data_IF_359898638528
#
_entry.id   IF_359898638528
#
_cell.length_a   1.000
_cell.length_b   1.000
_cell.length_c   1.000
_cell.angle_alpha   90.00
_cell.angle_beta   90.00
_cell.angle_gamma   90.00
#
_symmetry.space_group_name_H-M   'P 1'
#
loop_
_entity.id
_entity.type
_entity.pdbx_description
1 polymer ?
#
# COMPACT_ATOMS: atom_id res chain seq x y z
N UNK A 1 -31.73 10.36 -45.70
CA UNK A 1 -31.26 9.23 -44.22
C UNK A 1 -30.12 9.36 -43.52
N UNK A 2 -30.39 10.25 -42.51
CA UNK A 2 -29.53 10.16 -41.78
C UNK A 2 -28.48 9.56 -40.78
N UNK A 3 -27.25 8.96 -40.85
CA UNK A 3 -26.56 8.23 -40.06
C UNK A 3 -26.04 9.08 -39.08
N UNK A 4 -27.25 8.96 -37.90
CA UNK A 4 -26.09 9.83 -36.68
C UNK A 4 -25.33 8.50 -36.06
N UNK A 5 -23.88 8.86 -36.06
CA UNK A 5 -22.58 7.93 -35.46
C UNK A 5 -22.53 8.29 -34.15
N UNK A 6 -23.50 7.62 -33.54
CA UNK A 6 -23.37 6.98 -32.14
C UNK A 6 -21.72 6.48 -31.94
N UNK A 7 -20.92 7.77 -31.46
CA UNK A 7 -19.70 7.81 -30.79
C UNK A 7 -19.71 7.17 -29.44
N UNK A 8 -19.68 5.53 -29.33
CA UNK A 8 -20.03 5.03 -28.19
C UNK A 8 -18.45 5.21 -27.26
N UNK A 9 -18.51 6.72 -26.79
CA UNK A 9 -17.32 6.63 -26.07
C UNK A 9 -17.32 5.67 -24.77
N UNK A 10 -17.00 4.28 -24.86
CA UNK A 10 -16.23 3.78 -24.24
C UNK A 10 -15.50 3.98 -22.80
N UNK A 11 -15.33 4.41 -21.95
CA UNK A 11 -15.37 5.00 -20.58
C UNK A 11 -14.54 3.67 -20.22
N UNK A 12 -13.63 3.01 -20.79
CA UNK A 12 -12.34 2.56 -20.10
C UNK A 12 -11.92 3.11 -18.36
N UNK A 13 -13.31 2.02 -17.38
CA UNK A 13 -13.35 2.28 -16.27
C UNK A 13 -11.78 1.18 -15.87
N UNK A 14 -10.74 2.39 -15.69
CA UNK A 14 -9.59 1.86 -14.86
C UNK A 14 -9.74 1.63 -13.75
N UNK A 15 -9.61 0.56 -12.93
CA UNK A 15 -9.72 0.64 -11.59
C UNK A 15 -8.33 0.81 -11.15
N UNK A 16 -8.19 2.37 -10.79
CA UNK A 16 -7.08 2.50 -10.26
C UNK A 16 -6.99 2.51 -9.41
N UNK A 17 -6.25 1.60 -9.15
CA UNK A 17 -6.40 1.48 -6.91
C UNK A 17 -5.10 2.93 -6.66
N UNK A 18 -5.49 3.50 -6.11
CA UNK A 18 -4.44 5.02 -5.52
C UNK A 18 -3.80 4.60 -4.62
N UNK A 19 -1.95 4.71 -5.03
CA UNK A 19 -1.25 4.61 -3.89
C UNK A 19 -1.52 5.20 -2.78
N UNK A 20 -1.11 4.43 -2.02
CA UNK A 20 -1.17 5.14 -0.57
C UNK A 20 0.00 6.19 -0.28
N UNK A 21 -0.50 7.19 -0.44
CA UNK A 21 0.11 8.72 0.12
C UNK A 21 0.56 9.21 1.20
N UNK A 22 1.50 9.80 1.85
CA UNK A 22 1.91 10.00 2.99
C UNK A 22 0.82 10.54 4.37
N UNK A 23 0.12 11.71 4.09
CA UNK A 23 -1.29 11.88 4.60
C UNK A 23 -1.92 10.61 5.15
N UNK A 24 -2.52 9.91 3.78
CA UNK A 24 -2.92 8.78 4.40
C UNK A 24 -2.24 7.53 5.47
N UNK A 25 -1.06 7.51 5.21
CA UNK A 25 0.03 6.60 5.92
C UNK A 25 0.34 7.42 7.33
N UNK A 26 0.11 8.45 6.93
CA UNK A 26 0.19 8.74 8.55
C UNK A 26 -0.98 9.00 9.72
N UNK A 27 -2.18 9.11 9.28
CA UNK A 27 -3.02 9.25 9.52
C UNK A 27 -3.52 7.52 9.81
N UNK A 28 -3.43 6.56 9.00
CA UNK A 28 -3.64 5.07 9.13
C UNK A 28 -2.44 4.57 11.01
N UNK A 29 -1.08 5.29 10.87
CA UNK A 29 -0.07 4.67 11.89
C UNK A 29 -0.71 5.82 13.21
N UNK A 30 -1.07 6.74 13.11
CA UNK A 30 -2.03 7.44 14.14
C UNK A 30 -3.31 6.59 15.01
N UNK A 31 -3.87 6.10 13.93
CA UNK A 31 -4.92 5.02 14.41
C UNK A 31 -4.36 3.78 13.78
N UNK A 32 -3.94 2.84 14.34
CA UNK A 32 -3.61 1.61 13.44
C UNK A 32 -4.62 1.22 14.24
N UNK A 33 -5.45 0.65 12.91
CA UNK A 33 -6.66 -0.01 12.70
C UNK A 33 -6.86 -1.26 13.59
N UNK A 34 -7.90 -1.14 14.40
CA UNK A 34 -8.63 -2.20 15.51
C UNK A 34 -8.52 -3.47 15.05
N UNK A 35 -8.26 -3.80 13.56
CA UNK A 35 -7.89 -5.17 13.01
C UNK A 35 -6.05 -5.51 13.40
N UNK A 36 -5.98 -5.35 14.42
CA UNK A 36 -4.42 -5.20 15.20
C UNK A 36 -4.11 -6.69 15.13
N UNK A 37 -4.83 -7.84 15.34
CA UNK A 37 -4.39 -9.24 15.15
C UNK A 37 -3.70 -9.24 13.53
N UNK A 38 -4.14 -8.33 12.77
CA UNK A 38 -3.00 -8.75 11.79
C UNK A 38 -1.68 -8.09 11.27
N UNK A 39 -1.60 -7.34 12.48
CA UNK A 39 -0.15 -6.52 12.34
C UNK A 39 0.68 -7.52 12.59
N UNK A 40 0.31 -8.49 13.90
CA UNK A 40 1.04 -9.47 15.12
C UNK A 40 1.29 -10.92 14.03
N UNK A 41 0.33 -10.94 12.97
CA UNK A 41 0.56 -12.64 12.53
C UNK A 41 1.18 -11.87 10.59
N UNK A 42 1.69 -10.85 10.08
CA UNK A 42 1.81 -10.26 9.26
C UNK A 42 3.66 -10.78 9.17
N UNK A 43 3.52 -11.49 8.19
CA UNK A 43 4.80 -12.12 8.05
C UNK A 43 5.50 -12.16 6.29
N UNK A 44 6.57 -11.16 5.96
CA UNK A 44 7.18 -11.33 5.09
C UNK A 44 8.51 -12.12 4.76
N UNK A 45 8.11 -12.94 3.43
CA UNK A 45 9.90 -13.38 3.70
C UNK A 45 10.92 -12.70 2.61
N UNK A 46 11.14 -11.14 2.95
CA UNK A 46 12.38 -10.42 2.90
C UNK A 46 12.62 -9.42 4.04
N UNK A 47 13.46 -8.56 3.61
CA UNK A 47 13.89 -7.25 4.72
C UNK A 47 12.73 -6.60 4.51
N UNK A 48 13.26 -5.43 5.55
CA UNK A 48 12.14 -4.30 5.48
C UNK A 48 12.36 -3.30 4.43
N UNK A 49 13.65 -3.31 4.04
CA UNK A 49 14.05 -2.54 3.06
C UNK A 49 13.60 -2.87 1.56
N UNK A 50 13.93 -4.08 0.71
CA UNK A 50 13.02 -5.11 -0.05
C UNK A 50 11.71 -4.42 0.16
N UNK A 51 10.75 -4.84 1.18
CA UNK A 51 9.11 -4.81 1.14
C UNK A 51 8.93 -3.20 0.76
N UNK A 52 9.46 -2.22 1.45
CA UNK A 52 9.24 -0.67 1.08
C UNK A 52 9.58 -0.66 -0.39
N UNK A 53 11.21 -1.18 -0.96
CA UNK A 53 11.43 -1.33 -1.95
C UNK A 53 10.44 -1.73 -3.24
N UNK A 54 9.74 -2.78 -3.45
CA UNK A 54 9.11 -3.84 -3.63
C UNK A 54 7.51 -2.45 -3.99
N UNK A 55 6.76 -2.22 -2.42
CA UNK A 55 6.36 -1.73 -2.74
C UNK A 55 5.89 0.10 -3.16
N UNK A 56 7.38 0.66 -3.40
CA UNK A 56 7.37 1.85 -4.21
C UNK A 56 6.97 1.26 -5.80
N UNK A 57 8.23 0.30 -6.02
CA UNK A 57 8.04 -0.43 -7.48
C UNK A 57 6.85 -0.33 -8.12
N UNK A 58 6.00 -0.93 -7.35
CA UNK A 58 5.13 -1.46 -7.46
C UNK A 58 3.19 -0.28 -7.45
N UNK A 59 4.20 0.93 -7.08
CA UNK A 59 3.34 2.27 -7.11
C UNK A 59 2.29 2.22 -6.14
N UNK A 60 2.34 1.00 -4.59
CA UNK A 60 1.45 0.71 -3.81
C UNK A 60 1.42 1.88 -2.80
N UNK A 61 2.62 2.41 -2.95
CA UNK A 61 2.87 3.38 -1.37
C UNK A 61 3.49 4.11 -2.58
N UNK A 62 4.02 5.63 -2.06
CA UNK A 62 4.35 6.89 -2.76
C UNK A 62 6.37 6.48 -2.06
N UNK A 63 7.32 7.33 -2.90
CA UNK A 63 8.30 7.01 -1.80
C UNK A 63 8.67 8.06 -0.40
N UNK A 64 8.09 8.86 -0.18
CA UNK A 64 7.48 9.51 0.89
C UNK A 64 7.01 8.86 2.37
N UNK A 65 6.25 7.88 1.67
CA UNK A 65 5.45 6.67 2.32
C UNK A 65 6.77 5.94 2.67
N UNK A 66 7.50 5.18 1.75
CA UNK A 66 8.94 4.47 2.00
C UNK A 66 9.69 5.07 3.26
N UNK A 67 10.40 6.39 2.88
CA UNK A 67 11.07 7.13 3.80
C UNK A 67 10.68 7.33 5.05
N UNK A 68 9.51 7.61 5.45
CA UNK A 68 8.43 8.14 6.60
C UNK A 68 8.52 6.51 7.47
N UNK A 69 7.80 5.59 6.44
CA UNK A 69 8.09 3.73 7.17
C UNK A 69 9.02 3.60 7.75
N UNK A 70 10.14 4.07 7.04
CA UNK A 70 11.46 3.32 7.41
C UNK A 70 12.28 4.10 8.96
N UNK A 71 11.75 4.73 8.61
CA UNK A 71 12.36 6.64 9.90
C UNK A 71 11.63 6.00 11.22
N UNK A 72 10.47 6.02 10.67
CA UNK A 72 8.82 5.27 12.18
C UNK A 72 9.28 4.72 12.78
N UNK A 73 9.65 3.13 11.95
CA UNK A 73 9.23 1.72 12.33
C UNK A 73 7.85 1.27 12.14
N UNK A 74 7.15 1.56 10.85
CA UNK A 74 5.95 1.38 10.51
C UNK A 74 6.01 0.67 9.46
N UNK A 75 5.05 0.20 8.64
CA UNK A 75 4.78 -0.35 7.19
C UNK A 75 3.61 -0.76 7.20
N UNK A 76 3.18 -0.05 5.33
CA UNK A 76 1.85 -0.45 5.00
C UNK A 76 1.47 -1.59 4.77
N UNK A 77 0.40 -2.00 5.10
CA UNK A 77 0.23 -2.96 5.20
C UNK A 77 -0.62 -3.42 3.52
N UNK A 78 -0.07 -4.17 2.49
CA UNK A 78 -0.43 -4.63 1.24
C UNK A 78 -1.27 -5.94 1.42
N UNK A 79 -2.56 -5.87 0.64
CA UNK A 79 -3.08 -6.92 0.62
C UNK A 79 -3.07 -7.04 -0.84
N UNK A 80 -2.90 -8.22 -1.56
CA UNK A 80 -1.95 -9.25 -2.00
C UNK A 80 -2.97 -9.33 -3.25
N UNK A 81 -4.62 -9.45 -2.90
CA UNK A 81 -5.89 -9.61 -3.17
C UNK A 81 -6.44 -8.47 -4.04
N UNK A 82 -6.30 -7.47 -3.59
CA UNK A 82 -6.85 -6.30 -3.77
C UNK A 82 -5.41 -5.85 -4.58
N UNK A 83 -4.31 -5.62 -4.37
CA UNK A 83 -2.77 -5.77 -4.89
C UNK A 83 -3.20 -3.66 -4.44
N UNK A 84 -3.24 -3.44 -3.27
CA UNK A 84 -2.74 -1.99 -2.79
C UNK A 84 -2.81 -1.98 -1.27
N UNK A 85 -2.51 -1.30 -0.78
CA UNK A 85 -2.12 -0.82 0.53
C UNK A 85 -3.37 -0.65 1.53
N UNK A 86 -3.60 -1.32 2.28
CA UNK A 86 -5.15 -1.47 3.08
C UNK A 86 -4.73 -0.81 4.34
N UNK A 87 -3.85 -0.50 4.86
CA UNK A 87 -3.80 0.00 6.12
C UNK A 87 -2.03 0.01 6.52
N UNK A 88 -1.76 0.18 8.11
CA UNK A 88 -0.21 0.85 8.39
C UNK A 88 -0.32 -0.15 9.55
N UNK A 89 1.00 -0.79 9.84
CA UNK A 89 1.44 -1.42 10.96
C UNK A 89 2.48 -0.92 11.40
N UNK A 90 2.64 -1.17 13.05
CA UNK A 90 4.41 -1.13 13.46
C UNK A 90 4.68 -2.18 13.33
N UNK A 91 6.38 -1.74 13.18
CA UNK A 91 7.32 -2.94 13.08
C UNK A 91 7.34 -3.47 13.72
N UNK A 92 7.25 -5.11 14.18
CA UNK A 92 8.21 -5.88 15.19
C UNK A 92 9.11 -6.83 14.32
N UNK A 93 9.79 -7.13 15.35
CA UNK A 93 11.07 -8.37 14.98
C UNK A 93 10.82 -9.55 14.18
N UNK A 94 9.77 -9.66 13.99
CA UNK A 94 9.16 -10.79 14.18
C UNK A 94 8.36 -10.58 12.11
N UNK A 95 8.25 -10.06 11.86
CA UNK A 95 7.74 -9.59 10.88
C UNK A 95 7.85 -9.28 9.39
N UNK A 96 9.66 -9.15 9.33
CA UNK A 96 10.71 -9.00 7.87
C UNK A 96 11.75 -10.24 8.54
N UNK A 97 12.48 -10.39 7.57
CA UNK A 97 13.70 -11.06 7.77
C UNK A 97 14.84 -10.42 8.49
N UNK A 98 14.85 -9.01 8.10
CA UNK A 98 15.67 -7.82 9.27
C UNK A 98 14.80 -6.52 9.26
N UNK A 99 15.34 -5.80 10.20
CA UNK A 99 14.67 -4.48 9.64
C UNK A 99 16.05 -3.35 9.22
N UNK A 100 17.30 -3.63 8.09
CA UNK A 100 17.95 -3.54 7.67
C UNK A 100 17.31 -1.30 6.92
#
# INVERSE_FOLDING_TARGET
MNLKALSILSILSFQSHAMMTLPEFIEGAQHPNARSHACYSYRVPMTFSEYLQMAVSDRLITPDVARQAKSNYYFPVIDMYEYKAVGVCRVNLRTFTSLD
#
